data_IF_830843059101
#
_entry.id   IF_830843059101
#
_cell.length_a   1.000
_cell.length_b   1.000
_cell.length_c   1.000
_cell.angle_alpha   90.00
_cell.angle_beta   90.00
_cell.angle_gamma   90.00
#
_symmetry.space_group_name_H-M   'P 1'
#
loop_
_entity.id
_entity.type
_entity.pdbx_description
1 polymer ?
#
# COMPACT_ATOMS: atom_id res chain seq x y z
N UNK A 1 -7.66 -0.83 27.20
CA UNK A 1 -6.94 -0.21 28.26
C UNK A 1 -6.94 -0.97 29.21
N UNK A 2 -6.35 -0.42 30.42
CA UNK A 2 -5.95 -1.36 31.55
C UNK A 2 -6.68 -0.32 32.77
N UNK A 3 -7.87 -0.78 33.46
CA UNK A 3 -8.76 0.23 34.44
C UNK A 3 -7.96 0.88 35.25
N UNK A 4 -6.69 0.25 35.87
CA UNK A 4 -6.14 0.95 37.29
C UNK A 4 -4.96 1.64 37.45
N UNK A 5 -4.45 2.21 35.69
CA UNK A 5 -3.07 2.58 35.81
C UNK A 5 -2.84 3.57 34.73
N UNK A 6 -3.61 4.04 33.76
CA UNK A 6 -3.91 4.77 32.21
C UNK A 6 -2.76 4.58 31.42
N UNK A 7 -1.90 3.47 31.55
CA UNK A 7 -0.83 2.76 31.22
C UNK A 7 -1.53 2.42 29.60
N UNK A 8 -0.88 3.35 28.61
CA UNK A 8 -1.25 2.50 27.07
C UNK A 8 -0.66 2.02 26.57
N UNK A 9 -1.10 0.42 26.87
CA UNK A 9 -0.26 -0.56 26.41
C UNK A 9 -0.30 -0.25 24.41
N UNK A 10 1.08 -1.08 24.39
CA UNK A 10 1.34 -0.92 22.87
C UNK A 10 0.60 -2.12 21.98
N UNK A 11 -0.48 -1.74 21.66
CA UNK A 11 -1.90 -2.78 21.41
C UNK A 11 -1.03 -3.60 19.98
N UNK A 12 -1.03 -5.22 19.58
CA UNK A 12 -0.70 -5.91 18.66
C UNK A 12 -0.80 -5.01 17.38
N UNK A 13 -2.03 -4.56 17.32
CA UNK A 13 -1.92 -3.61 15.84
C UNK A 13 -0.55 -2.79 16.02
N UNK A 14 -0.32 -2.11 16.62
CA UNK A 14 1.07 -1.40 16.54
C UNK A 14 2.24 -2.31 15.95
N UNK A 15 2.69 -3.58 16.73
CA UNK A 15 3.30 -4.50 16.92
C UNK A 15 3.50 -4.51 14.71
N UNK A 16 2.17 -5.07 14.84
CA UNK A 16 1.88 -5.59 12.93
C UNK A 16 2.41 -4.16 12.07
N UNK A 17 1.64 -3.40 12.27
CA UNK A 17 2.25 -2.15 11.72
C UNK A 17 3.60 -1.95 11.68
N UNK A 18 4.73 -1.98 12.91
CA UNK A 18 5.42 -1.68 12.53
C UNK A 18 6.80 -3.07 11.56
N UNK A 19 6.41 -4.14 12.09
CA UNK A 19 6.78 -5.17 11.39
C UNK A 19 6.32 -4.83 9.61
N UNK A 20 5.23 -4.29 9.43
CA UNK A 20 5.14 -4.21 7.84
C UNK A 20 6.07 -2.70 7.32
N UNK A 21 5.93 -1.55 7.93
CA UNK A 21 6.83 -0.76 7.97
C UNK A 21 8.21 -1.20 7.61
N UNK A 22 8.99 -2.11 8.30
CA UNK A 22 10.21 -2.63 8.06
C UNK A 22 10.28 -3.51 6.83
N UNK A 23 9.20 -4.11 6.63
CA UNK A 23 9.30 -5.17 5.22
C UNK A 23 8.99 -4.23 4.68
N UNK A 24 8.68 -2.97 3.97
CA UNK A 24 8.33 -1.79 3.39
C UNK A 24 9.49 -1.21 3.05
N UNK A 25 10.35 -1.02 3.84
CA UNK A 25 11.72 -0.81 4.02
C UNK A 25 12.64 -1.12 2.91
N UNK A 26 12.72 -2.29 3.43
CA UNK A 26 13.30 -3.72 2.93
C UNK A 26 13.19 -3.66 0.73
N UNK A 27 11.99 -4.04 0.90
CA UNK A 27 11.74 -3.71 -0.76
C UNK A 27 11.64 -2.92 -1.27
N UNK A 28 11.29 -1.39 -0.86
CA UNK A 28 11.59 -0.33 -1.70
C UNK A 28 12.87 0.20 -1.61
N UNK A 29 13.83 -0.27 -0.80
CA UNK A 29 15.69 0.26 -0.97
C UNK A 29 15.81 -1.14 -2.32
N UNK A 30 15.74 -2.23 -2.56
CA UNK A 30 16.11 -3.41 -3.67
C UNK A 30 15.00 -2.64 -4.78
N UNK A 31 13.93 -2.43 -4.60
CA UNK A 31 13.37 -1.76 -5.89
C UNK A 31 13.07 -0.60 -6.80
N UNK A 32 13.85 0.62 -5.54
CA UNK A 32 14.32 1.63 -6.43
C UNK A 32 15.21 2.02 -7.45
N UNK A 33 15.87 0.83 -7.75
CA UNK A 33 16.49 1.18 -8.45
C UNK A 33 16.57 0.62 -10.20
N UNK A 34 15.73 -0.37 -10.27
CA UNK A 34 14.55 -0.68 -10.92
C UNK A 34 13.44 0.48 -11.63
N UNK A 35 12.58 0.87 -10.50
CA UNK A 35 11.75 1.94 -10.63
C UNK A 35 12.24 3.25 -11.26
N UNK A 36 13.45 3.84 -10.93
CA UNK A 36 14.16 4.81 -11.15
C UNK A 36 14.73 4.94 -12.78
N UNK A 37 15.04 3.55 -13.17
CA UNK A 37 15.42 2.99 -14.07
C UNK A 37 14.16 2.74 -15.94
N UNK A 38 12.86 2.31 -14.89
CA UNK A 38 11.41 2.18 -15.68
C UNK A 38 10.89 3.87 -16.20
N UNK A 39 11.32 4.23 -15.08
CA UNK A 39 10.48 6.07 -15.29
C UNK A 39 11.58 6.79 -15.95
N UNK A 40 12.88 6.40 -16.05
CA UNK A 40 13.86 6.89 -17.07
C UNK A 40 13.04 6.68 -18.41
N UNK A 41 13.20 5.50 -18.66
CA UNK A 41 13.15 4.70 -19.97
C UNK A 41 11.75 5.04 -20.38
N UNK A 42 10.74 5.06 -19.85
CA UNK A 42 9.16 5.41 -20.04
C UNK A 42 8.81 7.00 -20.28
N UNK A 43 9.69 7.93 -19.19
CA UNK A 43 9.64 9.37 -18.66
C UNK A 43 8.20 9.54 -18.03
N UNK A 44 7.43 8.23 -17.50
CA UNK A 44 6.54 8.34 -16.94
C UNK A 44 6.84 8.20 -14.96
N UNK A 45 5.53 8.24 -14.47
CA UNK A 45 5.72 8.28 -12.96
C UNK A 45 6.14 6.26 -12.99
N UNK A 46 6.36 6.03 -12.21
CA UNK A 46 6.03 4.60 -11.67
C UNK A 46 5.91 4.40 -10.23
N UNK A 47 5.11 3.74 -9.82
CA UNK A 47 5.08 3.32 -8.12
C UNK A 47 5.50 2.07 -8.07
N UNK A 48 5.52 1.75 -6.32
CA UNK A 48 5.74 0.49 -5.42
C UNK A 48 4.45 0.81 -4.92
N UNK A 49 3.33 -0.08 -4.54
CA UNK A 49 2.81 -0.80 -3.55
C UNK A 49 2.79 -1.72 -3.17
N UNK A 50 2.38 -1.70 -1.97
CA UNK A 50 2.31 -3.16 -1.36
C UNK A 50 0.58 -3.28 -0.38
N UNK A 51 -0.14 -4.38 -0.39
CA UNK A 51 -1.27 -4.59 0.01
C UNK A 51 -0.76 -4.92 1.82
N UNK A 52 -1.68 -3.85 2.65
CA UNK A 52 -1.80 -3.90 3.74
C UNK A 52 -3.32 -4.20 4.21
N UNK A 53 -3.77 -5.18 4.94
CA UNK A 53 -5.39 -6.03 4.98
C UNK A 53 -6.16 -5.76 3.65
N UNK A 54 -6.94 -4.74 3.37
CA UNK A 54 -7.67 -5.11 2.23
C UNK A 54 -7.70 -3.74 1.31
N UNK A 55 -6.63 -3.08 1.92
CA UNK A 55 -5.81 -1.77 1.22
C UNK A 55 -5.09 -1.77 0.06
N UNK A 56 -4.38 -1.52 -0.48
CA UNK A 56 -2.83 -1.32 -1.00
C UNK A 56 -2.32 0.21 -0.74
N UNK A 57 -0.89 0.24 -0.29
CA UNK A 57 -0.21 1.47 0.10
C UNK A 57 0.52 1.56 -0.89
N UNK A 58 0.99 2.97 -1.27
CA UNK A 58 1.61 3.52 -2.11
C UNK A 58 3.46 3.77 -0.87
N UNK A 59 4.21 2.53 -1.90
CA UNK A 59 5.70 3.33 -0.61
C UNK A 59 6.94 3.10 -0.81
N UNK A 60 6.13 3.96 -2.54
CA UNK A 60 7.60 4.16 -3.38
C UNK A 60 7.03 5.32 -4.66
N UNK A 61 7.35 6.45 -4.81
CA UNK A 61 7.15 7.18 -6.03
C UNK A 61 8.51 7.61 -7.22
N UNK A 62 8.65 7.35 -8.22
CA UNK A 62 9.54 7.92 -8.81
C UNK A 62 9.11 8.57 -9.99
N UNK A 63 8.80 9.94 -10.21
CA UNK A 63 8.37 10.61 -10.69
C UNK A 63 9.20 10.96 -12.17
N UNK A 64 8.66 10.49 -13.49
CA UNK A 64 9.40 10.86 -14.96
C UNK A 64 9.11 12.18 -14.89
N UNK A 65 10.02 12.83 -16.19
CA UNK A 65 9.76 13.92 -16.59
C UNK A 65 8.61 14.24 -17.96
N UNK A 66 7.75 13.08 -18.05
CA UNK A 66 6.41 13.55 -18.69
C UNK A 66 5.44 13.11 -17.48
N UNK A 67 5.77 13.23 -16.73
CA UNK A 67 4.89 12.73 -14.97
C UNK A 67 3.51 13.80 -15.57
N UNK A 68 2.18 13.20 -15.53
CA UNK A 68 1.22 14.04 -15.19
C UNK A 68 0.33 14.34 -13.86
N UNK A 69 0.37 15.92 -13.23
CA UNK A 69 0.07 16.25 -11.68
C UNK A 69 -0.74 15.14 -11.41
N UNK A 70 -0.20 13.92 -10.60
CA UNK A 70 -0.74 12.79 -10.32
C UNK A 70 -1.21 13.04 -8.50
N UNK A 71 -2.21 13.39 -8.20
CA UNK A 71 -2.41 13.25 -6.89
C UNK A 71 -1.70 11.81 -5.67
N UNK A 72 -1.15 11.10 -6.69
CA UNK A 72 -0.49 9.74 -5.54
C UNK A 72 0.66 9.97 -4.52
N UNK A 73 1.02 10.09 -3.48
CA UNK A 73 1.98 10.25 -2.60
C UNK A 73 2.09 8.98 -1.94
N UNK A 74 3.28 8.86 -1.48
CA UNK A 74 3.78 7.77 -0.67
C UNK A 74 2.93 8.27 0.93
N UNK A 75 2.69 6.55 1.20
CA UNK A 75 1.71 6.28 2.01
C UNK A 75 -0.29 6.49 2.10
N UNK A 76 0.15 6.76 0.79
CA UNK A 76 -1.54 7.07 0.36
C UNK A 76 -2.17 5.30 0.37
N UNK A 77 -3.32 5.19 0.56
CA UNK A 77 -4.21 3.58 0.64
C UNK A 77 -4.95 4.20 -0.70
N UNK A 78 -5.29 2.71 -1.14
CA UNK A 78 -6.33 2.87 -2.33
C UNK A 78 -7.19 1.69 -2.44
N UNK A 79 -8.23 1.44 -2.79
CA UNK A 79 -9.21 0.04 -2.86
C UNK A 79 -8.28 -0.37 -3.93
N UNK A 80 -8.47 -1.58 -3.51
CA UNK A 80 -7.95 -3.02 -4.39
C UNK A 80 -8.47 -3.25 -5.71
N UNK A 81 -9.79 -2.85 -5.63
CA UNK A 81 -11.11 -3.65 -6.98
C UNK A 81 -10.73 -2.48 -7.74
N UNK A 82 -10.49 -1.00 -7.42
CA UNK A 82 -10.19 -0.15 -8.18
C UNK A 82 -9.46 0.65 -9.42
N UNK A 83 -7.98 0.23 -8.20
CA UNK A 83 -7.41 0.69 -9.46
C UNK A 83 -6.10 -0.42 -9.94
N UNK A 84 -5.80 0.00 -11.03
CA UNK A 84 -4.77 -1.02 -11.80
C UNK A 84 -4.03 -1.46 -10.55
N UNK A 85 -3.15 -1.03 -9.82
CA UNK A 85 -2.32 -1.87 -8.59
C UNK A 85 -2.81 -2.68 -7.49
N UNK A 86 -3.85 -1.99 -6.79
CA UNK A 86 -5.07 -2.75 -6.37
C UNK A 86 -5.09 -4.40 -6.72
N UNK A 87 -5.61 -4.12 -8.45
CA UNK A 87 -6.13 -5.61 -9.23
C UNK A 87 -4.74 -6.61 -8.50
N UNK A 88 -3.70 -5.70 -9.17
CA UNK A 88 -2.11 -6.74 -9.72
C UNK A 88 -1.96 -7.46 -8.10
N UNK A 89 -1.73 -6.29 -7.02
CA UNK A 89 -1.73 -6.89 -5.28
C UNK A 89 -2.93 -8.31 -5.27
N UNK A 90 -3.64 -8.44 -5.95
CA UNK A 90 -4.60 -9.31 -5.08
C UNK A 90 -4.95 -10.56 -5.73
N UNK A 91 -4.31 -10.24 -7.92
CA UNK A 91 -4.71 -11.27 -8.65
C UNK A 91 -3.82 -12.45 -7.75
N UNK A 92 -3.07 -12.63 -6.97
CA UNK A 92 -2.54 -13.74 -7.00
C UNK A 92 -3.68 -14.58 -5.48
N UNK A 93 -4.06 -14.10 -4.86
CA UNK A 93 -4.81 -14.66 -3.77
C UNK A 93 -5.65 -15.75 -4.61
N UNK A 94 -6.11 -16.48 -3.54
CA UNK A 94 -7.02 -18.00 -3.76
C UNK A 94 -8.48 -16.97 -3.49
N UNK A 95 -9.50 -17.86 -4.37
CA UNK A 95 -10.82 -17.43 -4.25
C UNK A 95 -11.34 -16.70 -3.51
N UNK A 96 -11.29 -17.76 -1.95
CA UNK A 96 -11.98 -17.51 -0.77
C UNK A 96 -11.28 -16.38 -0.52
N UNK A 97 -9.68 -16.09 -0.06
CA UNK A 97 -9.61 -14.87 0.37
C UNK A 97 -9.68 -13.58 -0.57
N UNK A 98 -9.74 -13.88 -1.82
CA UNK A 98 -10.50 -12.50 -2.69
C UNK A 98 -12.21 -12.47 -2.69
N UNK A 99 -12.59 -13.39 -2.08
CA UNK A 99 -13.95 -13.13 -1.84
C UNK A 99 -14.55 -12.49 -0.53
N UNK A 100 -13.60 -13.34 0.13
CA UNK A 100 -13.51 -12.19 1.57
C UNK A 100 -13.49 -10.74 1.79
N UNK A 101 -12.14 -10.17 0.81
CA UNK A 101 -11.62 -9.21 0.49
C UNK A 101 -12.37 -8.76 -0.03
N UNK A 102 -13.81 -8.74 -1.15
CA UNK A 102 -14.74 -8.27 -2.15
C UNK A 102 -15.88 -8.04 -1.69
N UNK A 103 -16.33 -9.04 -1.00
CA UNK A 103 -17.68 -8.89 -0.49
C UNK A 103 -18.11 -8.12 0.74
N UNK A 104 -17.18 -7.41 1.11
CA UNK A 104 -17.38 -6.34 2.18
C UNK A 104 -17.68 -4.91 1.71
N UNK A 105 -18.76 -4.09 2.25
CA UNK A 105 -19.15 -3.20 1.16
C UNK A 105 -18.28 -1.95 0.53
N UNK A 106 -18.52 -1.37 -0.24
CA UNK A 106 -17.60 0.03 -0.88
C UNK A 106 -17.83 0.79 -0.03
N UNK A 107 -18.44 1.18 0.56
CA UNK A 107 -18.97 2.35 1.53
C UNK A 107 -18.19 2.96 2.48
N UNK A 108 -17.10 3.02 2.97
CA UNK A 108 -16.34 3.55 4.46
C UNK A 108 -15.32 4.24 3.79
N UNK A 109 -14.40 4.59 2.72
CA UNK A 109 -13.34 5.04 2.27
C UNK A 109 -13.38 6.70 1.67
N UNK A 110 -14.69 7.72 2.09
CA UNK A 110 -15.23 8.97 2.18
C UNK A 110 -15.98 9.79 3.34
N UNK A 111 -15.40 9.49 4.11
CA UNK A 111 -16.03 10.85 5.31
C UNK A 111 -14.48 10.97 5.92
#
# INVERSE_FOLDING_TARGET
QNPENGKYRLGMKLVERGHFVVGSIDIRQKAKGWLTELSRRTGQTTHLGILDGREGVYIEKIEGKLAAIAYSRIGRRLPVHATAIGKVLIAWLGEAELNALLCTDPKKLDS
#
